data_IF_101415126899
#
_entry.id   IF_101415126899
#
_cell.length_a   1.000
_cell.length_b   1.000
_cell.length_c   1.000
_cell.angle_alpha   90.00
_cell.angle_beta   90.00
_cell.angle_gamma   90.00
#
_symmetry.space_group_name_H-M   'P 1'
#
loop_
_entity.id
_entity.type
_entity.pdbx_description
1 polymer ?
#
# COMPACT_ATOMS: atom_id res chain seq x y z
N UNK A 1 -6.54 18.63 -1.37
CA UNK A 1 -6.10 17.27 -1.25
C UNK A 1 -7.03 16.37 -0.25
N UNK A 2 -7.85 15.52 -0.26
CA UNK A 2 -8.43 14.79 1.16
C UNK A 2 -8.30 14.32 2.24
N UNK A 3 -8.33 15.64 3.13
CA UNK A 3 -7.81 15.00 4.32
C UNK A 3 -8.21 13.70 4.90
N UNK A 4 -9.15 13.18 4.47
CA UNK A 4 -9.87 11.40 4.62
C UNK A 4 -8.51 10.82 4.46
N UNK A 5 -7.65 10.92 3.64
CA UNK A 5 -6.82 9.63 3.09
C UNK A 5 -5.47 9.84 3.85
N UNK A 6 -5.27 11.26 4.40
CA UNK A 6 -3.72 11.34 4.78
C UNK A 6 -3.55 10.47 6.58
N UNK A 7 -4.77 10.01 6.97
CA UNK A 7 -4.24 8.94 7.91
C UNK A 7 -3.71 8.02 7.41
N UNK A 8 -3.94 6.88 6.72
CA UNK A 8 -3.94 5.81 5.75
C UNK A 8 -2.52 6.15 5.62
N UNK A 9 -1.98 7.33 4.90
CA UNK A 9 -0.86 7.60 4.54
C UNK A 9 -0.11 7.66 5.71
N UNK A 10 -0.29 8.02 6.72
CA UNK A 10 0.74 8.18 8.11
C UNK A 10 0.87 6.96 8.56
N UNK A 11 0.02 6.02 8.66
CA UNK A 11 0.07 5.00 9.07
C UNK A 11 0.88 4.06 7.98
N UNK A 12 1.09 4.28 7.09
CA UNK A 12 1.82 3.09 5.85
C UNK A 12 2.86 3.38 5.92
N UNK A 13 3.62 5.05 6.06
CA UNK A 13 4.70 5.96 6.16
C UNK A 13 5.83 5.06 7.61
N UNK A 14 4.74 5.43 8.80
CA UNK A 14 5.25 4.86 9.84
C UNK A 14 5.57 3.60 9.68
N UNK A 15 4.77 2.72 9.04
CA UNK A 15 5.40 1.39 9.33
C UNK A 15 6.58 1.15 8.52
N UNK A 16 6.55 1.42 7.29
CA UNK A 16 7.29 1.35 6.40
C UNK A 16 8.79 1.96 6.86
N UNK A 17 9.16 3.25 7.51
CA UNK A 17 10.12 4.08 7.90
C UNK A 17 10.79 3.57 9.50
N UNK A 18 9.52 2.45 9.87
CA UNK A 18 9.71 2.17 11.80
C UNK A 18 9.39 3.48 12.54
N UNK A 19 8.93 4.35 11.99
CA UNK A 19 9.20 5.81 12.75
C UNK A 19 7.54 6.33 13.19
N UNK A 20 7.22 6.68 14.39
CA UNK A 20 6.04 7.14 14.48
C UNK A 20 5.76 8.97 14.17
N UNK A 21 5.37 8.64 12.97
CA UNK A 21 4.70 10.28 12.38
C UNK A 21 3.74 10.59 12.82
N UNK A 22 3.33 11.94 13.26
CA UNK A 22 2.13 12.81 13.90
C UNK A 22 1.07 13.09 12.55
N UNK A 23 0.08 12.87 13.18
CA UNK A 23 -1.24 12.98 12.21
C UNK A 23 -0.99 14.05 11.10
N UNK A 24 -0.54 15.20 11.59
CA UNK A 24 -0.48 16.56 10.69
C UNK A 24 1.19 16.49 9.72
N UNK A 25 1.78 15.44 9.98
CA UNK A 25 3.14 15.65 9.16
C UNK A 25 2.75 16.02 7.33
N UNK A 26 3.83 16.23 7.28
CA UNK A 26 3.67 16.78 5.75
C UNK A 26 4.90 15.68 5.01
N UNK A 27 4.72 15.04 4.31
CA UNK A 27 5.99 13.96 4.04
C UNK A 27 6.31 14.77 2.12
N UNK A 28 7.92 15.05 2.24
CA UNK A 28 8.03 15.40 1.23
C UNK A 28 8.03 14.51 -0.62
N UNK A 29 8.31 15.64 -1.02
CA UNK A 29 7.38 14.42 -2.79
C UNK A 29 8.79 13.37 -2.69
N UNK A 30 9.99 13.66 -2.24
CA UNK A 30 11.22 12.88 -1.94
C UNK A 30 10.82 11.48 -1.46
N UNK A 31 10.44 12.05 -0.42
CA UNK A 31 10.04 10.52 0.61
C UNK A 31 8.90 9.80 -0.22
N UNK A 32 7.31 10.58 -0.82
CA UNK A 32 6.50 9.94 -1.42
C UNK A 32 7.19 9.03 -2.96
N UNK A 33 8.01 9.86 -3.56
CA UNK A 33 9.21 8.77 -5.04
C UNK A 33 9.45 8.03 -4.34
N UNK A 34 10.19 7.49 -2.94
CA UNK A 34 10.76 6.18 -2.54
C UNK A 34 10.26 5.27 -2.15
N UNK A 35 8.66 5.36 -2.41
CA UNK A 35 7.88 4.16 -2.15
C UNK A 35 8.11 3.24 -2.91
N UNK A 36 7.93 1.79 -2.69
CA UNK A 36 7.90 1.12 -3.79
C UNK A 36 6.68 0.04 -4.15
N UNK A 37 6.49 -0.83 -4.66
CA UNK A 37 5.73 -1.82 -4.94
C UNK A 37 5.50 -2.73 -3.25
N UNK A 38 6.96 -3.28 -3.14
CA UNK A 38 7.72 -4.19 -1.90
C UNK A 38 6.99 -3.32 -0.49
N UNK A 39 6.92 -2.20 -0.33
CA UNK A 39 6.76 -1.78 0.62
C UNK A 39 5.28 -1.56 1.26
N UNK A 40 4.57 -1.23 -0.63
CA UNK A 40 3.18 -1.61 -0.42
C UNK A 40 2.52 -2.83 -0.14
N UNK A 41 3.28 -3.89 -0.77
CA UNK A 41 2.72 -5.54 -0.51
C UNK A 41 2.99 -5.97 1.23
N UNK A 42 4.30 -5.40 1.61
CA UNK A 42 4.01 -5.43 3.33
C UNK A 42 3.28 -5.05 3.72
N UNK A 43 3.20 -3.66 3.86
CA UNK A 43 1.88 -3.06 4.41
C UNK A 43 0.44 -3.80 4.20
N UNK A 44 0.11 -4.31 2.75
CA UNK A 44 -1.13 -4.85 2.68
C UNK A 44 -1.22 -6.35 3.52
N UNK A 45 0.41 -7.39 3.20
CA UNK A 45 -0.17 -8.12 4.07
C UNK A 45 0.02 -8.19 5.70
N UNK A 46 0.64 -7.07 5.68
CA UNK A 46 0.61 -6.88 7.36
C UNK A 46 -0.83 -6.25 7.90
N UNK A 47 -1.89 -5.66 7.19
CA UNK A 47 -2.80 -5.72 7.13
C UNK A 47 -4.02 -6.56 7.36
N UNK A 48 -3.56 -7.59 6.21
CA UNK A 48 -4.71 -8.66 6.08
C UNK A 48 -4.63 -10.06 6.94
N UNK A 49 -2.99 -9.95 7.10
CA UNK A 49 -2.81 -11.87 7.64
C UNK A 49 -2.01 -10.96 8.85
N UNK A 50 -1.85 -9.90 9.68
CA UNK A 50 -1.09 -9.55 11.01
C UNK A 50 0.71 -10.07 10.31
N UNK A 51 1.01 -10.69 9.42
CA UNK A 51 2.57 -10.65 8.91
C UNK A 51 2.84 -10.04 8.01
N UNK A 52 3.34 -9.67 7.35
CA UNK A 52 4.15 -8.90 6.53
C UNK A 52 4.86 -9.63 5.32
N UNK A 53 5.52 -11.39 5.04
CA UNK A 53 5.35 -12.28 4.68
C UNK A 53 4.71 -13.19 4.49
N UNK A 54 3.25 -13.16 4.46
CA UNK A 54 2.54 -14.48 4.93
C UNK A 54 2.69 -15.62 3.97
N UNK A 55 2.69 -16.75 4.29
CA UNK A 55 2.95 -17.69 4.08
C UNK A 55 1.89 -18.20 2.66
N UNK A 56 1.97 -19.28 1.94
CA UNK A 56 0.91 -19.75 0.76
C UNK A 56 -0.28 -20.08 1.95
N UNK A 57 -0.55 -20.69 2.99
CA UNK A 57 -1.50 -21.33 3.71
C UNK A 57 -1.63 -20.43 4.30
N UNK A 58 -1.60 -19.54 4.76
CA UNK A 58 -1.40 -18.23 5.64
C UNK A 58 -2.97 -18.01 5.21
N UNK A 59 -4.26 -18.16 6.10
CA UNK A 59 -5.64 -17.30 5.69
C UNK A 59 -5.36 -15.62 6.63
N UNK A 60 -6.23 -14.74 5.69
CA UNK A 60 -6.65 -13.64 6.26
C UNK A 60 -6.90 -13.88 7.22
N UNK A 61 -6.53 -13.28 7.98
CA UNK A 61 -7.72 -13.06 9.69
C UNK A 61 -8.56 -11.87 9.43
N UNK A 62 -8.23 -10.93 8.59
CA UNK A 62 -9.16 -9.82 8.34
C UNK A 62 -9.79 -9.96 7.29
N UNK A 63 -10.64 -10.84 6.51
CA UNK A 63 -11.20 -10.37 5.46
C UNK A 63 -11.76 -9.16 4.75
N UNK A 64 -10.69 -8.04 4.44
CA UNK A 64 -11.08 -6.80 4.24
C UNK A 64 -10.20 -6.35 2.80
N UNK A 65 -11.08 -6.93 2.05
CA UNK A 65 -10.85 -6.46 0.44
C UNK A 65 -11.07 -5.00 0.28
N UNK A 66 -11.70 -4.06 0.86
CA UNK A 66 -12.01 -3.04 0.80
C UNK A 66 -10.96 -2.24 1.84
N UNK A 67 -10.06 -2.28 2.95
CA UNK A 67 -9.30 -2.10 3.11
C UNK A 67 -7.94 -2.19 2.66
N UNK A 68 -8.07 -2.87 1.55
CA UNK A 68 -6.30 -2.97 0.01
C UNK A 68 -6.95 -1.81 -0.68
N UNK A 69 -8.17 -1.81 -1.11
CA UNK A 69 -8.48 -0.68 -2.58
C UNK A 69 -8.73 0.88 -1.76
N UNK A 70 -8.97 0.40 0.00
CA UNK A 70 -9.30 1.74 0.27
C UNK A 70 -7.49 2.44 0.45
N UNK A 71 -6.60 1.36 0.82
CA UNK A 71 -5.01 2.15 1.18
C UNK A 71 -4.62 2.21 -0.34
N UNK A 72 -4.85 1.24 -1.39
CA UNK A 72 -4.23 1.58 -2.45
C UNK A 72 -4.49 3.43 -3.02
N UNK A 73 -5.86 3.60 -2.96
CA UNK A 73 -6.73 4.42 -3.21
C UNK A 73 -6.25 5.53 -2.57
N UNK A 74 -5.47 5.72 -1.25
CA UNK A 74 -5.56 6.61 -0.55
C UNK A 74 -3.92 6.76 -0.74
N UNK A 75 -2.56 5.65 -0.66
CA UNK A 75 -1.52 6.47 -0.81
C UNK A 75 -1.50 6.50 -2.51
N UNK A 76 -2.04 5.72 -3.45
CA UNK A 76 -2.32 6.48 -4.93
C UNK A 76 -2.58 8.27 -4.88
N UNK A 77 -3.65 8.64 -4.55
CA UNK A 77 -3.62 9.99 -4.55
C UNK A 77 -2.56 10.71 -4.11
N UNK A 78 -1.53 10.18 -3.14
CA UNK A 78 -0.19 11.51 -2.96
C UNK A 78 0.79 10.69 -3.25
N UNK A 79 0.88 9.87 -4.36
CA UNK A 79 1.85 9.72 -5.39
C UNK A 79 2.30 10.91 -6.49
N UNK A 80 3.44 11.29 -6.21
CA UNK A 80 3.35 12.28 -7.51
C UNK A 80 3.35 11.74 -9.31
N UNK A 81 3.50 11.15 -9.04
CA UNK A 81 2.94 10.15 -10.83
C UNK A 81 2.03 9.22 -10.25
N UNK A 82 0.77 9.78 -10.29
CA UNK A 82 -0.74 8.87 -9.91
C UNK A 82 -0.91 8.55 -11.51
N UNK A 83 -0.36 8.81 -12.26
CA UNK A 83 -1.29 8.79 -14.11
C UNK A 83 -0.20 7.63 -14.53
N UNK A 84 1.11 7.50 -13.91
CA UNK A 84 2.03 6.57 -14.52
C UNK A 84 2.15 5.55 -14.16
N UNK A 85 1.53 4.00 -14.55
CA UNK A 85 1.84 3.16 -14.44
C UNK A 85 3.32 2.69 -13.68
N UNK A 86 3.48 1.63 -12.98
CA UNK A 86 4.82 1.81 -12.34
C UNK A 86 5.76 0.81 -13.34
N UNK A 87 6.74 1.02 -13.65
CA UNK A 87 8.01 0.70 -14.33
C UNK A 87 9.05 0.16 -13.63
N UNK A 88 8.76 -1.30 -13.41
CA UNK A 88 9.76 -2.56 -12.92
C UNK A 88 11.75 -2.04 -13.26
N UNK A 89 12.00 -2.19 -14.61
CA UNK A 89 12.86 -1.69 -14.87
C UNK A 89 13.42 -0.27 -14.48
N UNK A 90 12.96 0.81 -13.97
CA UNK A 90 13.14 2.22 -14.26
C UNK A 90 12.91 2.42 -12.37
N UNK A 91 12.23 1.64 -11.63
CA UNK A 91 11.42 1.75 -10.47
C UNK A 91 10.84 2.84 -10.38
N UNK A 92 9.76 3.46 -11.21
CA UNK A 92 9.17 4.66 -11.49
C UNK A 92 8.14 4.62 -11.78
N UNK A 93 7.16 5.69 -11.16
CA UNK A 93 5.62 5.73 -11.44
C UNK A 93 4.96 5.54 -10.42
N UNK A 94 3.58 4.62 -10.58
CA UNK A 94 2.78 4.36 -9.05
C UNK A 94 2.82 3.52 -8.99
N UNK A 95 3.26 3.14 -7.37
CA UNK A 95 3.80 1.94 -6.85
C UNK A 95 2.72 1.24 -6.87
N UNK A 96 1.37 1.99 -6.56
CA UNK A 96 0.12 1.09 -5.99
C UNK A 96 -0.87 0.32 -8.03
N UNK A 97 0.13 1.19 -8.88
CA UNK A 97 -0.29 0.24 -9.85
C UNK A 97 0.45 -0.87 -10.63
N UNK A 98 1.51 -1.08 -9.73
CA UNK A 98 2.13 -2.28 -10.19
C UNK A 98 1.74 -3.76 -9.67
N UNK A 99 2.34 -4.38 -10.74
CA UNK A 99 1.56 -5.76 -10.92
C UNK A 99 1.74 -6.70 -9.48
N UNK A 100 2.49 -6.81 -8.77
CA UNK A 100 2.40 -7.13 -7.37
C UNK A 100 1.56 -6.42 -6.49
N UNK A 101 1.78 -5.43 -6.30
CA UNK A 101 0.33 -4.94 -5.52
C UNK A 101 -1.44 -5.49 -6.23
N UNK A 102 -1.24 -5.61 -7.51
CA UNK A 102 -2.73 -5.78 -8.42
C UNK A 102 -2.80 -7.41 -8.04
N UNK A 103 -1.78 -8.06 -7.91
CA UNK A 103 -1.65 -9.64 -8.08
C UNK A 103 -2.53 -10.04 -6.36
N UNK A 104 -1.31 -9.29 -5.17
CA UNK A 104 -2.14 -8.90 -4.09
C UNK A 104 -3.51 -8.79 -3.63
N UNK A 105 -4.27 -8.20 -4.59
CA UNK A 105 -5.38 -7.32 -4.36
C UNK A 105 -6.71 -8.68 -4.81
N UNK A 106 -6.18 -9.41 -6.10
CA UNK A 106 -6.19 -9.96 -6.62
C UNK A 106 -6.27 -11.68 -5.94
N UNK A 107 -5.42 -11.80 -5.35
CA UNK A 107 -5.69 -13.42 -4.17
C UNK A 107 -6.04 -12.78 -3.27
N UNK A 108 -6.46 -12.01 -2.69
CA UNK A 108 -7.18 -11.77 -1.29
C UNK A 108 -8.75 -11.48 -1.84
N UNK A 109 -9.25 -10.72 -3.06
CA UNK A 109 -10.42 -11.20 -3.41
C UNK A 109 -11.25 -12.27 -3.65
N UNK A 110 -10.26 -13.49 -4.40
CA UNK A 110 -10.60 -14.83 -4.50
C UNK A 110 -10.63 -15.53 -3.59
N UNK A 111 -9.99 -15.47 -2.19
CA UNK A 111 -10.05 -15.98 -1.11
C UNK A 111 -11.35 -15.44 -0.25
N UNK A 112 -11.79 -13.98 -0.77
CA UNK A 112 -13.34 -14.07 -0.29
C UNK A 112 -14.27 -14.03 -0.52
N UNK A 113 -14.24 -14.73 -2.51
CA UNK A 113 -15.46 -14.72 -3.45
C UNK A 113 -15.57 -16.34 -3.13
N UNK A 114 -14.68 -17.23 -2.50
CA UNK A 114 -14.99 -19.08 -2.71
C UNK A 114 -15.33 -19.07 -1.06
#
# INVERSE_FOLDING_TARGET
>A
MTSRYKPELVKFMSYKDNVSYSKDHTFTTEALLRITPEDLCRWMNRQTYGDSEPSDEMRPIHRRLTTLEFTKKAISSFTPRINSAWDPLTERGNPTQSDAVNKLVKRVKNLTNS
#
